data_IF_614736881522
#
_entry.id   IF_614736881522
#
_cell.length_a   1.000
_cell.length_b   1.000
_cell.length_c   1.000
_cell.angle_alpha   90.00
_cell.angle_beta   90.00
_cell.angle_gamma   90.00
#
_symmetry.space_group_name_H-M   'P 1'
#
loop_
_entity.id
_entity.type
_entity.pdbx_description
1 polymer ?
#
# COMPACT_ATOMS: atom_id res chain seq x y z
N UNK A 1 24.95 25.58 -3.86
CA UNK A 1 23.57 24.89 -4.03
C UNK A 1 24.06 23.67 -2.49
N UNK A 2 23.27 24.31 -1.20
CA UNK A 2 23.61 23.47 -0.56
C UNK A 2 22.90 22.26 -0.28
N UNK A 3 23.02 20.90 -0.28
CA UNK A 3 23.31 18.93 -0.22
C UNK A 3 22.18 19.35 0.66
N UNK A 4 20.85 19.54 0.76
CA UNK A 4 20.21 19.75 2.34
C UNK A 4 20.34 18.04 2.36
N UNK A 5 20.78 17.96 3.65
CA UNK A 5 21.31 16.31 3.89
C UNK A 5 19.80 16.68 5.09
N UNK A 6 19.18 15.38 4.97
CA UNK A 6 17.71 15.20 5.40
C UNK A 6 17.94 14.58 7.20
N UNK A 7 16.83 14.80 7.95
CA UNK A 7 17.26 14.62 9.40
C UNK A 7 17.23 13.13 9.58
N UNK A 8 18.02 12.88 10.45
CA UNK A 8 17.63 11.15 10.77
C UNK A 8 16.77 10.45 10.97
N UNK A 9 15.04 11.32 11.15
CA UNK A 9 13.97 11.16 11.40
C UNK A 9 13.37 11.17 10.16
N UNK A 10 13.75 12.29 9.34
CA UNK A 10 13.56 11.99 7.56
C UNK A 10 13.90 10.90 7.06
N UNK A 11 14.98 10.43 6.99
CA UNK A 11 15.52 9.55 6.45
C UNK A 11 14.53 8.27 6.92
N UNK A 12 14.51 7.66 8.51
CA UNK A 12 13.41 6.72 9.24
C UNK A 12 12.43 7.03 8.13
N UNK A 13 11.68 7.90 8.48
CA UNK A 13 10.83 8.12 7.58
C UNK A 13 10.03 8.09 5.92
N UNK A 14 11.55 8.04 5.10
CA UNK A 14 11.45 7.82 4.00
C UNK A 14 12.03 5.93 3.84
N UNK A 15 12.37 5.84 4.58
CA UNK A 15 13.03 4.39 4.49
C UNK A 15 11.40 3.37 4.91
N UNK A 16 10.74 4.07 5.62
CA UNK A 16 9.23 2.94 6.05
C UNK A 16 8.35 3.74 4.75
N UNK A 17 8.27 4.89 4.50
CA UNK A 17 7.68 4.70 2.98
C UNK A 17 8.21 3.59 1.80
N UNK A 18 8.98 3.24 1.60
CA UNK A 18 9.33 2.74 0.65
C UNK A 18 9.43 1.33 1.04
N UNK A 19 9.51 0.70 2.25
CA UNK A 19 8.90 -0.64 2.34
C UNK A 19 7.48 -0.77 2.41
N UNK A 20 6.45 0.24 2.12
CA UNK A 20 5.32 0.24 2.08
C UNK A 20 5.29 0.24 0.47
N UNK A 21 5.60 1.02 -0.46
CA UNK A 21 5.30 1.13 -1.65
C UNK A 21 5.95 -0.12 -2.12
N UNK A 22 7.11 -0.93 -1.62
CA UNK A 22 7.59 -2.20 -2.21
C UNK A 22 6.55 -3.18 -1.75
N UNK A 23 5.85 -3.34 -0.92
CA UNK A 23 4.81 -4.26 -0.36
C UNK A 23 3.91 -3.88 -1.25
N UNK A 24 3.45 -2.31 -1.42
CA UNK A 24 2.08 -2.03 -2.56
C UNK A 24 2.59 -3.04 -3.80
N UNK A 25 3.83 -2.95 -4.23
CA UNK A 25 4.15 -3.35 -6.05
C UNK A 25 3.87 -4.91 -6.04
N UNK A 26 4.12 -5.44 -4.27
CA UNK A 26 3.68 -7.18 -4.27
C UNK A 26 2.21 -7.40 -4.65
N UNK A 27 1.53 -6.39 -4.27
CA UNK A 27 0.17 -6.64 -4.25
C UNK A 27 -0.55 -5.98 -5.61
N UNK A 28 0.08 -5.59 -5.76
CA UNK A 28 -0.13 -4.93 -7.72
C UNK A 28 0.25 -5.97 -8.45
N UNK A 29 1.05 -6.56 -8.30
CA UNK A 29 1.66 -7.86 -9.01
C UNK A 29 0.77 -8.93 -8.54
N UNK A 30 0.07 -9.35 -7.15
CA UNK A 30 -1.07 -10.32 -7.24
C UNK A 30 -2.58 -9.85 -7.87
N UNK A 31 -2.24 -8.91 -7.83
CA UNK A 31 -4.03 -8.12 -8.26
C UNK A 31 -4.06 -8.26 -9.81
N UNK A 32 -2.58 -8.30 -10.36
CA UNK A 32 -2.52 -8.34 -12.28
C UNK A 32 -2.28 -10.11 -12.27
N UNK A 33 -1.83 -10.95 -11.51
CA UNK A 33 -2.48 -12.39 -11.65
C UNK A 33 -3.50 -12.67 -11.37
N UNK A 34 -4.21 -12.38 -10.07
CA UNK A 34 -5.93 -12.54 -10.36
C UNK A 34 -6.31 -12.08 -11.61
N UNK A 35 -6.25 -11.11 -11.77
CA UNK A 35 -7.00 -10.62 -13.31
C UNK A 35 -6.94 -11.35 -14.37
N UNK A 36 -5.19 -12.03 -14.40
CA UNK A 36 -5.23 -12.77 -15.68
C UNK A 36 -5.53 -14.33 -15.31
N UNK A 37 -5.79 -15.08 -14.02
CA UNK A 37 -6.41 -16.01 -13.84
C UNK A 37 -8.16 -15.99 -13.27
N UNK A 38 -8.74 -14.85 -13.65
CA UNK A 38 -10.10 -14.89 -13.50
C UNK A 38 -10.95 -15.81 -13.44
N UNK A 39 -10.69 -16.54 -14.71
CA UNK A 39 -11.80 -17.62 -14.76
C UNK A 39 -10.63 -18.96 -14.77
N UNK A 40 -9.70 -19.50 -14.22
CA UNK A 40 -9.01 -20.35 -13.87
C UNK A 40 -9.40 -20.93 -12.59
N UNK A 41 -9.08 -22.32 -12.04
CA UNK A 41 -9.88 -23.02 -11.60
C UNK A 41 -9.97 -22.18 -9.84
N UNK A 42 -11.10 -22.55 -9.33
CA UNK A 42 -11.53 -21.72 -8.18
C UNK A 42 -10.97 -21.63 -7.12
N UNK A 43 -9.64 -23.08 -6.97
CA UNK A 43 -8.78 -23.08 -6.06
C UNK A 43 -7.25 -21.96 -5.99
N UNK A 44 -7.16 -21.92 -7.44
CA UNK A 44 -6.09 -20.69 -8.07
C UNK A 44 -6.07 -19.24 -7.68
N UNK A 45 -8.19 -18.99 -7.68
CA UNK A 45 -8.23 -17.55 -7.58
C UNK A 45 -8.79 -17.62 -6.29
N UNK A 46 -9.10 -18.53 -5.17
CA UNK A 46 -8.30 -18.52 -3.84
C UNK A 46 -7.46 -18.38 -3.27
N UNK A 47 -6.48 -18.85 -3.73
CA UNK A 47 -4.84 -18.91 -2.99
C UNK A 47 -4.32 -17.11 -3.23
N UNK A 48 -4.45 -16.90 -4.18
CA UNK A 48 -4.29 -15.35 -4.73
C UNK A 48 -5.27 -14.41 -4.50
N UNK A 49 -6.60 -14.69 -3.97
CA UNK A 49 -7.28 -13.77 -3.29
C UNK A 49 -6.76 -14.12 -1.57
N UNK A 50 -6.45 -14.77 -1.00
CA UNK A 50 -5.83 -15.25 0.21
C UNK A 50 -4.34 -14.58 0.43
N UNK A 51 -3.44 -15.06 -0.48
CA UNK A 51 -1.81 -14.13 -0.46
C UNK A 51 -2.73 -12.26 -0.40
N UNK A 52 -3.63 -12.07 -1.03
CA UNK A 52 -3.50 -10.30 -1.34
C UNK A 52 -4.24 -9.92 -0.10
N UNK A 53 -4.66 -11.00 0.06
CA UNK A 53 -5.74 -10.60 1.92
C UNK A 53 -4.66 -10.57 3.03
N UNK A 54 -3.67 -11.23 3.09
CA UNK A 54 -2.64 -11.53 4.04
C UNK A 54 -1.42 -10.31 3.87
N UNK A 55 -1.32 -10.12 2.42
CA UNK A 55 0.01 -8.87 2.43
C UNK A 55 -0.59 -7.48 3.02
N UNK A 56 -2.23 -7.47 2.37
CA UNK A 56 -2.62 -6.50 2.56
C UNK A 56 -2.99 -5.91 4.47
N UNK A 57 -3.33 -7.21 4.94
CA UNK A 57 -3.36 -7.49 6.54
C UNK A 57 -2.26 -7.08 7.07
N UNK A 58 -1.11 -7.72 6.86
CA UNK A 58 0.07 -7.47 7.46
C UNK A 58 0.63 -6.25 7.09
N UNK A 59 0.80 -5.03 6.12
CA UNK A 59 0.58 -3.89 5.65
C UNK A 59 -0.39 -2.70 6.24
N UNK A 60 -1.56 -3.69 6.77
CA UNK A 60 -2.17 -2.40 7.81
C UNK A 60 -2.09 -2.73 9.26
N UNK A 61 -1.04 -3.46 9.78
CA UNK A 61 -0.87 -4.00 11.11
C UNK A 61 0.48 -2.74 11.32
N UNK A 62 1.32 -2.69 10.33
CA UNK A 62 2.28 -1.99 10.05
C UNK A 62 2.13 -0.50 10.02
N UNK A 63 1.10 -0.08 9.30
CA UNK A 63 0.54 0.99 9.20
C UNK A 63 0.17 1.97 10.42
N UNK A 64 -0.87 1.02 11.22
CA UNK A 64 -1.14 1.66 12.85
C UNK A 64 0.06 2.12 13.39
N UNK A 65 0.88 1.27 13.06
CA UNK A 65 2.25 2.22 13.84
C UNK A 65 3.04 3.24 13.39
N UNK A 66 3.05 3.28 12.01
CA UNK A 66 3.50 4.38 11.35
C UNK A 66 2.92 5.57 11.15
N UNK A 67 1.23 5.69 11.37
CA UNK A 67 0.69 6.64 11.04
C UNK A 67 1.38 7.48 9.57
N UNK A 68 0.52 7.08 8.56
CA UNK A 68 1.06 7.37 7.15
C UNK A 68 0.17 7.39 6.76
N UNK A 69 -0.58 8.49 6.63
CA UNK A 69 -2.14 8.77 5.97
C UNK A 69 -2.85 8.21 6.03
N UNK A 70 -3.82 7.35 5.64
CA UNK A 70 -4.63 6.77 5.63
C UNK A 70 -4.40 5.66 4.71
N UNK A 71 -3.50 4.84 4.76
CA UNK A 71 -2.89 3.40 4.29
C UNK A 71 -3.39 2.40 5.16
N UNK A 72 -3.36 2.22 6.47
CA UNK A 72 -4.04 1.02 7.14
C UNK A 72 -5.33 1.54 7.18
N UNK A 73 -6.12 2.44 6.75
CA UNK A 73 -7.71 2.13 6.40
C UNK A 73 -8.39 1.23 4.93
N UNK A 74 -6.94 1.73 4.13
CA UNK A 74 -6.90 1.27 2.20
C UNK A 74 -6.75 -0.07 2.79
N UNK A 75 -5.40 -0.26 3.33
CA UNK A 75 -5.13 -1.79 3.06
C UNK A 75 -5.85 -2.91 3.95
N UNK A 76 -6.85 -2.07 4.82
CA UNK A 76 -7.96 -2.85 5.75
C UNK A 76 -8.60 -3.27 4.79
N UNK A 77 -9.28 -2.22 3.83
CA UNK A 77 -10.71 -2.93 3.05
C UNK A 77 -9.88 -3.53 1.83
N UNK A 78 -9.04 -3.35 1.78
CA UNK A 78 -8.27 -4.18 0.39
C UNK A 78 -8.26 -5.69 0.78
N UNK A 79 -8.00 -6.55 1.93
CA UNK A 79 -8.00 -7.36 3.13
C UNK A 79 -9.00 -7.97 3.26
N UNK A 80 -10.14 -6.94 3.17
CA UNK A 80 -11.82 -7.61 3.74
C UNK A 80 -12.05 -8.40 2.06
N UNK A 81 -11.82 -6.96 0.94
CA UNK A 81 -12.20 -7.39 -0.39
C UNK A 81 -11.47 -8.32 -0.73
N UNK A 82 -10.49 -9.35 -0.65
CA UNK A 82 -9.59 -9.83 -0.80
C UNK A 82 -10.11 -11.57 -0.17
N UNK A 83 -10.50 -10.84 0.90
CA UNK A 83 -10.87 -12.16 1.68
C UNK A 83 -12.26 -12.73 1.74
N UNK A 84 -13.11 -11.41 1.52
CA UNK A 84 -14.64 -12.09 2.42
C UNK A 84 -15.74 -11.25 0.98
N UNK A 85 -14.87 -10.23 0.24
CA UNK A 85 -15.55 -9.13 -0.41
C UNK A 85 -16.34 -9.95 -2.04
N UNK A 86 -17.44 -9.86 -2.20
CA UNK A 86 -18.35 -10.13 -3.34
C UNK A 86 -17.53 -11.32 -4.41
N UNK A 87 -18.35 -10.99 -5.53
CA UNK A 87 -17.69 -12.16 -6.71
C UNK A 87 -16.42 -11.45 -7.34
N UNK A 88 -15.63 -11.92 -7.94
CA UNK A 88 -14.21 -11.71 -8.67
C UNK A 88 -14.16 -10.30 -9.23
N UNK A 89 -15.11 -9.90 -10.57
CA UNK A 89 -15.27 -8.98 -11.23
C UNK A 89 -15.13 -7.69 -10.02
N UNK A 90 -16.08 -7.68 -9.05
CA UNK A 90 -16.30 -6.58 -7.71
C UNK A 90 -14.77 -6.47 -7.07
N UNK A 91 -14.04 -7.55 -6.73
CA UNK A 91 -13.00 -7.47 -6.10
C UNK A 91 -11.98 -6.70 -7.08
N UNK A 92 -11.47 -7.72 -8.13
CA UNK A 92 -10.98 -7.16 -9.00
C UNK A 92 -10.80 -5.45 -9.24
N UNK A 93 -12.43 -5.09 -9.13
CA UNK A 93 -12.19 -3.19 -9.53
C UNK A 93 -11.60 -2.72 -8.40
N UNK A 94 -12.21 -3.01 -7.11
CA UNK A 94 -12.04 -2.51 -6.00
C UNK A 94 -10.24 -2.66 -4.89
N UNK A 95 -9.88 -4.29 -5.82
CA UNK A 95 -8.38 -4.11 -5.54
C UNK A 95 -7.56 -3.21 -6.40
N UNK A 96 -7.77 -3.33 -7.62
CA UNK A 96 -6.71 -1.98 -8.49
C UNK A 96 -7.05 -0.73 -7.79
N UNK A 97 -8.38 -0.09 -7.57
CA UNK A 97 -8.84 1.19 -6.70
C UNK A 97 -7.82 1.19 -5.80
N UNK A 98 -7.83 0.17 -4.96
CA UNK A 98 -6.97 -0.12 -4.28
C UNK A 98 -5.52 -0.14 -3.88
N UNK A 99 -5.13 -0.34 -5.15
CA UNK A 99 -3.91 -0.11 -5.26
C UNK A 99 -3.11 1.25 -5.75
N UNK A 100 -4.19 1.77 -7.27
CA UNK A 100 -4.21 3.21 -6.87
C UNK A 100 -4.11 4.20 -6.12
N UNK A 101 -4.64 3.98 -4.59
CA UNK A 101 -4.98 4.83 -3.88
C UNK A 101 -3.84 4.98 -2.92
N UNK A 102 -3.23 3.89 -3.13
CA UNK A 102 -2.06 3.52 -1.79
C UNK A 102 -1.16 4.78 -2.86
N UNK A 103 -0.56 4.06 -4.25
CA UNK A 103 0.39 4.53 -4.92
C UNK A 103 -0.18 5.98 -4.17
N UNK A 104 -1.09 6.73 -4.93
CA UNK A 104 -1.19 8.21 -4.62
C UNK A 104 -0.80 8.57 -2.99
N UNK A 105 -1.21 7.87 -1.91
CA UNK A 105 -0.83 8.29 -0.38
C UNK A 105 0.34 8.56 -0.39
N UNK A 106 1.17 7.16 -0.44
CA UNK A 106 2.88 7.19 -0.45
C UNK A 106 3.85 8.04 -1.02
N UNK A 107 3.38 8.36 -2.29
CA UNK A 107 3.87 9.81 -2.94
C UNK A 107 3.68 11.26 -2.13
N UNK A 108 2.64 11.04 -1.97
CA UNK A 108 2.60 12.44 -1.17
C UNK A 108 3.16 12.17 0.15
N UNK A 109 2.71 11.37 0.83
CA UNK A 109 3.71 11.10 1.73
C UNK A 109 5.36 10.77 1.78
N UNK A 110 5.78 10.27 0.52
CA UNK A 110 7.39 10.70 0.34
C UNK A 110 7.92 12.16 -0.14
N UNK A 111 6.65 13.40 -0.48
CA UNK A 111 7.12 14.42 -0.91
C UNK A 111 6.98 15.23 0.73
N UNK A 112 6.12 15.00 1.40
CA UNK A 112 5.85 15.40 2.91
C UNK A 112 7.76 15.27 3.43
N UNK A 113 7.51 14.15 3.34
CA UNK A 113 8.90 13.40 4.24
C UNK A 113 10.32 14.05 3.91
N UNK A 114 10.62 14.53 2.13
CA UNK A 114 11.24 15.05 1.20
C UNK A 114 11.65 16.59 1.66
N UNK A 115 10.42 16.76 2.66
CA UNK A 115 10.18 18.83 2.23
C UNK A 115 11.37 19.12 3.38
N UNK A 116 12.09 19.78 3.51
CA UNK A 116 12.88 20.00 4.85
C UNK A 116 11.41 20.90 5.59
N UNK A 117 12.08 21.19 6.97
CA UNK A 117 11.06 21.63 7.85
C UNK A 117 11.23 23.21 7.78
N UNK A 118 10.34 23.77 7.48
CA UNK A 118 10.55 25.16 7.24
C UNK A 118 11.26 25.97 8.84
N UNK A 119 12.35 26.72 8.83
CA UNK A 119 13.30 26.72 10.02
C UNK A 119 12.18 28.00 10.93
N UNK A 120 11.87 27.88 12.15
CA UNK A 120 11.30 27.90 12.56
C UNK A 120 11.56 29.76 12.81
N UNK A 121 10.25 30.61 12.58
CA UNK A 121 11.31 32.22 12.52
C UNK A 121 11.97 32.48 14.39
N UNK A 122 12.61 32.33 14.93
CA UNK A 122 12.99 33.21 15.77
C UNK A 122 12.29 33.49 16.98
#
# INVERSE_FOLDING_TARGET
MAQQKFSPEQLRRIEEIHEFQRTVDVVKHLVAELEANRAAATHTVQHLCERIAKETSQMRQRALTANIGTIGDVAGAMSVMAGRGGGINMKLRGLTEGVSSLYIQLDQALKQAMTPEPKKPA
#
